data_IF_061453622870
#
_entry.id   IF_061453622870
#
_cell.length_a   1.000
_cell.length_b   1.000
_cell.length_c   1.000
_cell.angle_alpha   90.00
_cell.angle_beta   90.00
_cell.angle_gamma   90.00
#
_symmetry.space_group_name_H-M   'P 1'
#
loop_
_entity.id
_entity.type
_entity.pdbx_description
1 polymer ?
2 polymer ?
3 non-polymer ?
4 non-polymer ?
5 water ?
#
# COMPACT_ATOMS: atom_id res chain seq x y z
N UNK A 1 1.97 -8.11 23.03
CA UNK A 1 1.67 -6.78 23.53
C UNK A 1 0.37 -6.74 24.33
N UNK A 2 -0.40 -5.67 24.16
CA UNK A 2 -1.66 -5.49 24.87
C UNK A 2 -2.71 -6.53 24.46
N UNK A 3 -2.53 -7.11 23.26
CA UNK A 3 -3.45 -8.12 22.76
C UNK A 3 -3.00 -9.55 23.09
N UNK A 4 -1.93 -9.68 23.88
CA UNK A 4 -1.33 -10.97 24.16
C UNK A 4 -2.26 -11.94 24.90
N UNK A 5 -3.21 -11.39 25.68
CA UNK A 5 -4.11 -12.22 26.45
C UNK A 5 -5.42 -12.58 25.73
N UNK A 6 -5.61 -12.05 24.50
CA UNK A 6 -6.85 -12.31 23.79
C UNK A 6 -6.66 -13.42 22.76
N UNK A 7 -7.64 -14.34 22.69
CA UNK A 7 -7.63 -15.40 21.69
C UNK A 7 -7.49 -14.88 20.27
N UNK A 8 -6.73 -15.60 19.44
CA UNK A 8 -6.60 -15.28 18.03
C UNK A 8 -7.96 -15.08 17.37
N UNK A 9 -8.88 -16.02 17.58
CA UNK A 9 -10.17 -15.97 16.91
C UNK A 9 -10.98 -14.76 17.36
N UNK A 10 -10.85 -14.38 18.64
CA UNK A 10 -11.54 -13.22 19.18
C UNK A 10 -10.99 -11.92 18.59
N UNK A 11 -9.67 -11.87 18.37
CA UNK A 11 -9.04 -10.73 17.72
C UNK A 11 -9.56 -10.55 16.30
N UNK A 12 -9.67 -11.65 15.55
CA UNK A 12 -10.19 -11.60 14.20
C UNK A 12 -11.66 -11.16 14.21
N UNK A 13 -12.45 -11.74 15.11
CA UNK A 13 -13.85 -11.35 15.26
C UNK A 13 -13.99 -9.85 15.49
N UNK A 14 -13.18 -9.32 16.42
CA UNK A 14 -13.25 -7.92 16.77
C UNK A 14 -12.72 -7.00 15.67
N UNK A 15 -11.73 -7.47 14.90
CA UNK A 15 -11.28 -6.74 13.72
C UNK A 15 -12.43 -6.50 12.75
N UNK A 16 -13.27 -7.52 12.54
CA UNK A 16 -14.41 -7.40 11.64
C UNK A 16 -15.45 -6.44 12.19
N UNK A 17 -15.70 -6.49 13.51
CA UNK A 17 -16.58 -5.53 14.17
C UNK A 17 -16.05 -4.10 14.04
N UNK A 18 -14.74 -3.92 14.25
CA UNK A 18 -14.11 -2.62 14.14
C UNK A 18 -14.26 -2.06 12.72
N UNK A 19 -14.11 -2.92 11.71
CA UNK A 19 -14.33 -2.51 10.33
C UNK A 19 -15.75 -1.98 10.13
N UNK A 20 -16.75 -2.70 10.64
CA UNK A 20 -18.14 -2.29 10.48
C UNK A 20 -18.42 -0.96 11.16
N UNK A 21 -17.73 -0.71 12.28
CA UNK A 21 -17.89 0.53 13.03
C UNK A 21 -16.97 1.66 12.54
N UNK A 22 -16.19 1.38 11.49
CA UNK A 22 -15.19 2.31 10.95
C UNK A 22 -14.20 2.79 12.02
N UNK A 23 -13.80 1.85 12.86
CA UNK A 23 -12.79 2.08 13.90
C UNK A 23 -11.48 1.45 13.45
N UNK A 24 -10.79 2.11 12.52
CA UNK A 24 -9.67 1.47 11.84
C UNK A 24 -8.41 1.37 12.70
N UNK A 25 -8.19 2.30 13.63
CA UNK A 25 -7.09 2.17 14.58
C UNK A 25 -7.26 0.91 15.42
N UNK A 26 -8.49 0.70 15.92
CA UNK A 26 -8.79 -0.52 16.66
C UNK A 26 -8.60 -1.76 15.80
N UNK A 27 -9.10 -1.70 14.56
CA UNK A 27 -8.99 -2.82 13.64
C UNK A 27 -7.52 -3.21 13.45
N UNK A 28 -6.65 -2.21 13.27
CA UNK A 28 -5.23 -2.43 13.06
C UNK A 28 -4.57 -3.06 14.29
N UNK A 29 -4.94 -2.56 15.48
CA UNK A 29 -4.40 -3.11 16.71
C UNK A 29 -4.80 -4.56 16.91
N UNK A 30 -6.07 -4.88 16.60
CA UNK A 30 -6.53 -6.26 16.69
C UNK A 30 -5.77 -7.16 15.70
N UNK A 31 -5.58 -6.69 14.46
CA UNK A 31 -4.88 -7.50 13.48
C UNK A 31 -3.40 -7.68 13.78
N UNK A 32 -2.76 -6.64 14.32
CA UNK A 32 -1.38 -6.74 14.80
C UNK A 32 -1.30 -7.83 15.87
N UNK A 33 -2.24 -7.81 16.82
CA UNK A 33 -2.33 -8.86 17.83
C UNK A 33 -2.46 -10.26 17.23
N UNK A 34 -3.30 -10.38 16.19
CA UNK A 34 -3.48 -11.65 15.52
C UNK A 34 -2.19 -12.13 14.85
N UNK A 35 -1.49 -11.21 14.17
CA UNK A 35 -0.24 -11.57 13.52
C UNK A 35 0.76 -12.08 14.55
N UNK A 36 0.81 -11.38 15.69
CA UNK A 36 1.80 -11.70 16.70
C UNK A 36 1.54 -13.03 17.42
N UNK A 37 0.41 -13.68 17.16
CA UNK A 37 0.19 -15.05 17.61
C UNK A 37 1.13 -16.04 16.94
N UNK A 38 1.70 -15.66 15.78
CA UNK A 38 2.74 -16.43 15.14
C UNK A 38 2.28 -17.40 14.05
N UNK A 39 0.96 -17.56 13.89
CA UNK A 39 0.43 -18.42 12.85
C UNK A 39 0.33 -17.65 11.54
N UNK A 40 0.39 -18.36 10.43
CA UNK A 40 0.17 -17.75 9.13
C UNK A 40 -1.26 -17.22 9.03
N UNK A 41 -1.45 -16.23 8.13
CA UNK A 41 -2.77 -15.65 7.90
C UNK A 41 -3.45 -16.26 6.69
N UNK A 42 -4.77 -16.46 6.81
CA UNK A 42 -5.60 -16.85 5.69
C UNK A 42 -5.77 -15.68 4.72
N UNK A 43 -6.34 -15.95 3.56
CA UNK A 43 -6.60 -14.90 2.61
C UNK A 43 -7.46 -13.78 3.19
N UNK A 44 -8.57 -14.16 3.85
CA UNK A 44 -9.44 -13.19 4.49
C UNK A 44 -8.71 -12.36 5.54
N UNK A 45 -7.87 -13.03 6.34
CA UNK A 45 -7.13 -12.35 7.42
C UNK A 45 -6.09 -11.37 6.86
N UNK A 46 -5.42 -11.78 5.78
CA UNK A 46 -4.50 -10.89 5.08
C UNK A 46 -5.22 -9.62 4.63
N UNK A 47 -6.42 -9.78 4.08
CA UNK A 47 -7.19 -8.62 3.64
C UNK A 47 -7.61 -7.72 4.80
N UNK A 48 -7.95 -8.32 5.95
CA UNK A 48 -8.29 -7.52 7.13
C UNK A 48 -7.10 -6.67 7.59
N UNK A 49 -5.90 -7.28 7.59
CA UNK A 49 -4.69 -6.59 7.97
C UNK A 49 -4.42 -5.39 7.05
N UNK A 50 -4.54 -5.64 5.74
CA UNK A 50 -4.32 -4.60 4.74
C UNK A 50 -5.31 -3.44 4.84
N UNK A 51 -6.60 -3.77 4.93
CA UNK A 51 -7.65 -2.76 5.05
C UNK A 51 -7.42 -1.87 6.26
N UNK A 52 -7.07 -2.49 7.39
CA UNK A 52 -6.91 -1.76 8.63
C UNK A 52 -5.81 -0.70 8.50
N UNK A 53 -4.61 -1.14 8.10
CA UNK A 53 -3.48 -0.23 8.04
C UNK A 53 -3.57 0.77 6.88
N UNK A 54 -4.18 0.35 5.76
CA UNK A 54 -4.41 1.25 4.64
C UNK A 54 -5.24 2.46 5.07
N UNK A 55 -6.29 2.21 5.84
CA UNK A 55 -7.15 3.26 6.35
C UNK A 55 -6.44 4.15 7.37
N UNK A 56 -5.66 3.54 8.28
CA UNK A 56 -4.93 4.33 9.25
C UNK A 56 -3.92 5.24 8.57
N UNK A 57 -3.06 4.66 7.74
CA UNK A 57 -2.01 5.43 7.10
C UNK A 57 -2.61 6.41 6.09
N UNK A 58 -3.75 6.04 5.49
CA UNK A 58 -4.45 6.90 4.55
C UNK A 58 -4.84 8.24 5.16
N UNK A 59 -5.41 8.19 6.37
CA UNK A 59 -5.75 9.39 7.11
C UNK A 59 -4.52 10.24 7.46
N UNK A 60 -3.42 9.58 7.84
CA UNK A 60 -2.20 10.28 8.17
C UNK A 60 -1.57 10.96 6.95
N UNK A 61 -1.58 10.25 5.82
CA UNK A 61 -1.03 10.78 4.58
C UNK A 61 -1.82 12.00 4.11
N UNK A 62 -3.15 11.92 4.19
CA UNK A 62 -4.00 13.04 3.80
C UNK A 62 -3.74 14.25 4.69
N UNK A 63 -3.57 14.02 6.00
CA UNK A 63 -3.28 15.10 6.94
C UNK A 63 -1.92 15.72 6.64
N UNK A 64 -0.93 14.86 6.41
CA UNK A 64 0.42 15.32 6.08
C UNK A 64 0.44 16.20 4.85
N UNK A 65 -0.33 15.82 3.82
CA UNK A 65 -0.37 16.59 2.59
C UNK A 65 -0.96 17.99 2.82
N UNK A 66 -2.00 18.07 3.67
CA UNK A 66 -2.59 19.34 4.02
C UNK A 66 -1.54 20.22 4.70
N UNK A 67 -0.89 19.68 5.72
CA UNK A 67 0.06 20.45 6.51
C UNK A 67 1.30 20.83 5.70
N UNK A 68 1.77 19.93 4.83
CA UNK A 68 2.92 20.22 3.98
C UNK A 68 2.63 21.38 3.02
N UNK A 69 1.40 21.41 2.49
CA UNK A 69 0.99 22.48 1.58
C UNK A 69 0.98 23.84 2.29
N UNK A 70 0.46 23.85 3.53
CA UNK A 70 0.47 25.06 4.34
C UNK A 70 1.91 25.51 4.62
N UNK A 71 2.76 24.54 4.97
CA UNK A 71 4.16 24.83 5.24
C UNK A 71 4.87 25.40 4.01
N UNK A 72 4.60 24.81 2.84
CA UNK A 72 5.23 25.26 1.61
C UNK A 72 4.84 26.70 1.27
N UNK A 73 3.58 27.05 1.51
CA UNK A 73 3.10 28.41 1.28
C UNK A 73 3.67 29.40 2.29
N UNK A 74 3.96 28.92 3.51
CA UNK A 74 4.58 29.76 4.53
C UNK A 74 5.99 30.19 4.17
N UNK A 75 6.66 29.40 3.32
CA UNK A 75 8.04 29.64 2.94
C UNK A 75 8.18 30.30 1.56
N UNK A 76 7.07 30.86 1.05
CA UNK A 76 7.10 31.70 -0.13
C UNK A 76 7.60 33.11 0.20
N UNK A 77 8.01 33.84 -0.84
CA UNK A 77 8.30 35.26 -0.71
C UNK A 77 7.03 36.03 -0.39
N UNK A 78 7.14 37.01 0.52
CA UNK A 78 6.01 37.84 0.90
C UNK A 78 5.12 37.24 1.99
N UNK A 79 5.40 35.99 2.37
CA UNK A 79 4.64 35.33 3.42
C UNK A 79 5.12 35.80 4.78
N UNK A 80 4.16 36.08 5.68
CA UNK A 80 4.47 36.60 7.00
C UNK A 80 4.95 35.46 7.90
N UNK A 81 5.97 35.75 8.71
CA UNK A 81 6.54 34.78 9.63
C UNK A 81 5.57 34.45 10.76
N UNK A 82 5.21 33.16 10.87
CA UNK A 82 4.24 32.70 11.86
C UNK A 82 4.84 31.81 12.94
N UNK A 83 6.16 31.64 12.92
CA UNK A 83 6.86 30.86 13.92
C UNK A 83 6.97 29.39 13.55
N UNK A 84 7.41 28.53 14.51
CA UNK A 84 7.73 27.14 14.24
C UNK A 84 6.54 26.17 14.22
N UNK A 85 5.32 26.66 14.48
CA UNK A 85 4.21 25.77 14.77
C UNK A 85 3.79 24.89 13.59
N UNK A 86 3.81 25.43 12.37
CA UNK A 86 3.40 24.66 11.20
C UNK A 86 4.37 23.49 11.00
N UNK A 87 5.68 23.79 11.03
CA UNK A 87 6.70 22.77 10.89
C UNK A 87 6.59 21.73 12.00
N UNK A 88 6.45 22.20 13.25
CA UNK A 88 6.34 21.28 14.39
C UNK A 88 5.19 20.30 14.20
N UNK A 89 4.00 20.81 13.82
CA UNK A 89 2.84 19.95 13.74
C UNK A 89 2.93 19.00 12.54
N UNK A 90 3.47 19.49 11.42
CA UNK A 90 3.75 18.62 10.28
C UNK A 90 4.71 17.50 10.69
N UNK A 91 5.73 17.85 11.47
CA UNK A 91 6.70 16.87 11.96
C UNK A 91 6.04 15.84 12.88
N UNK A 92 5.09 16.29 13.71
CA UNK A 92 4.36 15.40 14.60
C UNK A 92 3.58 14.35 13.81
N UNK A 93 2.82 14.81 12.82
CA UNK A 93 2.04 13.90 11.99
C UNK A 93 2.97 12.96 11.23
N UNK A 94 4.06 13.51 10.70
CA UNK A 94 5.02 12.73 9.93
C UNK A 94 5.64 11.61 10.77
N UNK A 95 5.99 11.91 12.02
CA UNK A 95 6.59 10.93 12.90
C UNK A 95 5.61 9.81 13.21
N UNK A 96 4.34 10.15 13.42
CA UNK A 96 3.31 9.15 13.68
C UNK A 96 3.09 8.27 12.46
N UNK A 97 3.07 8.88 11.27
CA UNK A 97 2.98 8.14 10.02
C UNK A 97 4.15 7.16 9.85
N UNK A 98 5.37 7.67 10.07
CA UNK A 98 6.54 6.82 9.98
C UNK A 98 6.46 5.65 10.98
N UNK A 99 5.93 5.92 12.17
CA UNK A 99 5.73 4.89 13.17
C UNK A 99 4.82 3.77 12.70
N UNK A 100 3.71 4.12 12.06
CA UNK A 100 2.78 3.13 11.54
C UNK A 100 3.46 2.31 10.44
N UNK A 101 4.17 2.99 9.53
CA UNK A 101 4.87 2.28 8.45
C UNK A 101 5.88 1.29 9.02
N UNK A 102 6.63 1.72 10.04
CA UNK A 102 7.62 0.87 10.67
C UNK A 102 6.97 -0.33 11.35
N UNK A 103 5.79 -0.12 11.95
CA UNK A 103 5.05 -1.21 12.55
C UNK A 103 4.67 -2.28 11.52
N UNK A 104 4.11 -1.83 10.37
CA UNK A 104 3.72 -2.77 9.33
C UNK A 104 4.94 -3.52 8.79
N UNK A 105 6.00 -2.77 8.47
CA UNK A 105 7.21 -3.37 7.93
C UNK A 105 7.82 -4.35 8.94
N UNK A 106 7.67 -4.05 10.23
CA UNK A 106 8.11 -4.96 11.28
C UNK A 106 7.36 -6.28 11.30
N UNK A 107 6.03 -6.22 11.11
CA UNK A 107 5.21 -7.41 11.05
C UNK A 107 5.59 -8.26 9.84
N UNK A 108 5.82 -7.60 8.70
CA UNK A 108 6.22 -8.31 7.49
C UNK A 108 7.56 -9.01 7.67
N UNK A 109 8.50 -8.36 8.37
CA UNK A 109 9.83 -8.93 8.56
C UNK A 109 9.88 -9.94 9.72
N UNK A 110 8.86 -9.91 10.59
CA UNK A 110 8.84 -10.77 11.76
C UNK A 110 7.44 -11.35 12.03
N UNK A 111 7.01 -12.39 11.30
CA UNK A 111 7.80 -13.12 10.31
C UNK A 111 6.94 -13.51 9.11
N UNK A 112 6.06 -12.59 8.69
CA UNK A 112 5.07 -12.95 7.68
C UNK A 112 5.68 -13.37 6.35
N UNK A 113 6.64 -12.59 5.85
CA UNK A 113 7.23 -12.86 4.55
C UNK A 113 7.98 -14.19 4.52
N UNK A 114 8.82 -14.44 5.54
CA UNK A 114 9.66 -15.63 5.50
C UNK A 114 8.85 -16.93 5.56
N UNK A 115 7.64 -16.90 6.15
CA UNK A 115 6.80 -18.08 6.26
C UNK A 115 5.85 -18.24 5.08
N UNK A 116 5.76 -17.20 4.23
CA UNK A 116 4.85 -17.21 3.09
C UNK A 116 5.44 -17.90 1.87
N UNK A 117 4.94 -19.10 1.57
CA UNK A 117 5.46 -19.93 0.49
C UNK A 117 4.60 -19.97 -0.77
N UNK A 118 3.28 -19.79 -0.61
CA UNK A 118 2.38 -19.77 -1.73
C UNK A 118 2.47 -18.42 -2.42
N UNK A 119 2.32 -18.42 -3.75
CA UNK A 119 2.45 -17.22 -4.55
C UNK A 119 1.52 -16.12 -4.06
N UNK A 120 0.26 -16.49 -3.76
CA UNK A 120 -0.76 -15.54 -3.37
C UNK A 120 -0.36 -14.79 -2.10
N UNK A 121 0.15 -15.52 -1.11
CA UNK A 121 0.55 -14.89 0.15
C UNK A 121 1.84 -14.08 -0.02
N UNK A 122 2.84 -14.69 -0.68
CA UNK A 122 4.14 -14.04 -0.82
C UNK A 122 4.06 -12.74 -1.62
N UNK A 123 3.31 -12.75 -2.73
CA UNK A 123 3.12 -11.56 -3.54
C UNK A 123 2.37 -10.49 -2.74
N UNK A 124 1.34 -10.92 -2.00
CA UNK A 124 0.57 -10.01 -1.16
C UNK A 124 1.47 -9.27 -0.17
N UNK A 125 2.35 -10.00 0.54
CA UNK A 125 3.18 -9.38 1.55
C UNK A 125 4.29 -8.51 0.96
N UNK A 126 4.87 -8.95 -0.16
CA UNK A 126 5.89 -8.16 -0.83
C UNK A 126 5.30 -6.86 -1.41
N UNK A 127 4.08 -6.94 -1.97
CA UNK A 127 3.39 -5.73 -2.37
C UNK A 127 3.20 -4.76 -1.20
N UNK A 128 2.79 -5.29 -0.05
CA UNK A 128 2.63 -4.50 1.16
C UNK A 128 3.94 -3.83 1.56
N UNK A 129 5.04 -4.60 1.50
CA UNK A 129 6.35 -4.06 1.85
C UNK A 129 6.69 -2.88 0.93
N UNK A 130 6.43 -3.04 -0.37
CA UNK A 130 6.65 -1.96 -1.32
C UNK A 130 5.80 -0.73 -1.03
N UNK A 131 4.52 -0.96 -0.70
CA UNK A 131 3.60 0.11 -0.40
C UNK A 131 4.04 0.95 0.81
N UNK A 132 4.46 0.28 1.90
CA UNK A 132 4.77 1.01 3.12
C UNK A 132 6.14 1.70 3.01
N UNK A 133 7.08 1.12 2.25
CA UNK A 133 8.28 1.86 1.90
C UNK A 133 7.95 3.05 1.01
N UNK A 134 6.97 2.89 0.10
CA UNK A 134 6.55 4.00 -0.74
C UNK A 134 5.98 5.15 0.09
N UNK A 135 5.19 4.83 1.13
CA UNK A 135 4.64 5.86 1.99
C UNK A 135 5.76 6.56 2.78
N UNK A 136 6.78 5.80 3.20
CA UNK A 136 7.94 6.41 3.81
C UNK A 136 8.65 7.34 2.83
N UNK A 137 8.71 6.93 1.56
CA UNK A 137 9.36 7.74 0.54
C UNK A 137 8.65 9.06 0.29
N UNK A 138 7.32 9.06 0.44
CA UNK A 138 6.52 10.25 0.21
C UNK A 138 6.92 11.43 1.10
N UNK A 139 7.43 11.11 2.31
CA UNK A 139 7.79 12.13 3.30
C UNK A 139 9.29 12.24 3.55
N UNK A 140 10.09 11.42 2.86
CA UNK A 140 11.52 11.40 3.06
C UNK A 140 12.21 12.57 2.35
N UNK A 141 13.18 13.18 3.04
CA UNK A 141 13.94 14.32 2.51
C UNK A 141 15.45 14.27 2.76
N UNK A 142 15.89 13.33 3.60
CA UNK A 142 17.28 13.33 4.08
C UNK A 142 18.19 12.35 3.33
N UNK A 143 19.28 11.96 4.00
CA UNK A 143 20.26 11.05 3.46
C UNK A 143 19.68 9.75 2.91
N UNK A 144 18.73 9.17 3.66
CA UNK A 144 18.23 7.84 3.39
C UNK A 144 17.06 7.77 2.40
N UNK A 145 16.73 8.89 1.76
CA UNK A 145 15.65 8.92 0.78
C UNK A 145 15.90 7.92 -0.35
N UNK A 146 17.13 7.91 -0.89
CA UNK A 146 17.47 7.00 -1.97
C UNK A 146 17.37 5.54 -1.54
N UNK A 147 17.79 5.22 -0.31
CA UNK A 147 17.70 3.85 0.17
C UNK A 147 16.26 3.41 0.40
N UNK A 148 15.41 4.32 0.88
CA UNK A 148 14.00 4.02 1.08
C UNK A 148 13.35 3.72 -0.27
N UNK A 149 13.66 4.55 -1.27
CA UNK A 149 13.13 4.36 -2.62
C UNK A 149 13.56 3.01 -3.17
N UNK A 150 14.84 2.67 -2.97
CA UNK A 150 15.36 1.42 -3.48
C UNK A 150 14.71 0.22 -2.79
N UNK A 151 14.42 0.35 -1.48
CA UNK A 151 13.73 -0.69 -0.74
C UNK A 151 12.33 -0.94 -1.30
N UNK A 152 11.61 0.14 -1.61
CA UNK A 152 10.30 0.00 -2.24
C UNK A 152 10.41 -0.70 -3.59
N UNK A 153 11.33 -0.21 -4.43
CA UNK A 153 11.57 -0.76 -5.75
C UNK A 153 11.85 -2.26 -5.67
N UNK A 154 12.76 -2.65 -4.76
CA UNK A 154 13.17 -4.03 -4.64
C UNK A 154 12.03 -4.97 -4.23
N UNK A 155 11.18 -4.52 -3.30
CA UNK A 155 10.05 -5.32 -2.86
C UNK A 155 9.05 -5.50 -4.00
N UNK A 156 8.71 -4.38 -4.65
CA UNK A 156 7.79 -4.43 -5.78
C UNK A 156 8.31 -5.35 -6.89
N UNK A 157 9.62 -5.26 -7.19
CA UNK A 157 10.21 -6.03 -8.27
C UNK A 157 10.18 -7.54 -7.99
N UNK A 158 10.50 -7.93 -6.75
CA UNK A 158 10.40 -9.34 -6.37
C UNK A 158 8.96 -9.84 -6.48
N UNK A 159 8.01 -9.01 -6.03
CA UNK A 159 6.60 -9.35 -6.14
C UNK A 159 6.16 -9.52 -7.60
N UNK A 160 6.63 -8.62 -8.48
CA UNK A 160 6.26 -8.66 -9.89
C UNK A 160 6.80 -9.94 -10.52
N UNK A 161 8.05 -10.29 -10.18
CA UNK A 161 8.68 -11.47 -10.76
C UNK A 161 7.90 -12.74 -10.40
N UNK A 162 7.49 -12.85 -9.13
CA UNK A 162 6.72 -14.02 -8.70
C UNK A 162 5.35 -14.02 -9.38
N UNK A 163 4.68 -12.87 -9.39
CA UNK A 163 3.33 -12.79 -9.93
C UNK A 163 3.27 -13.13 -11.42
N UNK A 164 4.27 -12.69 -12.20
CA UNK A 164 4.33 -13.03 -13.60
C UNK A 164 4.54 -14.52 -13.85
N UNK A 165 5.31 -15.17 -12.96
CA UNK A 165 5.56 -16.61 -13.06
C UNK A 165 4.39 -17.49 -12.60
N UNK A 166 3.69 -17.06 -11.56
CA UNK A 166 2.79 -17.93 -10.81
C UNK A 166 1.31 -17.58 -10.85
N UNK A 167 0.96 -16.40 -11.37
CA UNK A 167 -0.41 -15.92 -11.35
C UNK A 167 -0.89 -15.55 -12.75
N UNK A 168 -2.20 -15.70 -13.05
CA UNK A 168 -2.75 -15.22 -14.30
C UNK A 168 -2.78 -13.70 -14.38
N UNK A 169 -2.74 -13.10 -15.59
CA UNK A 169 -2.70 -11.66 -15.75
C UNK A 169 -3.90 -10.90 -15.17
N UNK A 170 -4.99 -11.62 -14.92
CA UNK A 170 -6.20 -11.05 -14.34
C UNK A 170 -6.32 -11.18 -12.83
N UNK A 171 -5.36 -11.86 -12.20
CA UNK A 171 -5.39 -12.00 -10.75
C UNK A 171 -5.42 -10.62 -10.09
N UNK A 172 -6.42 -10.33 -9.22
CA UNK A 172 -6.54 -9.02 -8.58
C UNK A 172 -5.32 -8.58 -7.78
N UNK A 173 -4.60 -9.53 -7.15
CA UNK A 173 -3.39 -9.18 -6.43
C UNK A 173 -2.32 -8.70 -7.41
N UNK A 174 -2.11 -9.47 -8.48
CA UNK A 174 -1.19 -9.09 -9.53
C UNK A 174 -1.54 -7.72 -10.12
N UNK A 175 -2.84 -7.51 -10.40
CA UNK A 175 -3.29 -6.23 -10.95
C UNK A 175 -3.06 -5.05 -10.00
N UNK A 176 -3.38 -5.23 -8.70
CA UNK A 176 -3.18 -4.18 -7.72
C UNK A 176 -1.71 -3.88 -7.46
N UNK A 177 -0.86 -4.91 -7.54
CA UNK A 177 0.59 -4.74 -7.46
C UNK A 177 1.10 -3.86 -8.61
N UNK A 178 0.68 -4.18 -9.83
CA UNK A 178 1.15 -3.45 -11.00
C UNK A 178 0.66 -2.00 -10.97
N UNK A 179 -0.60 -1.81 -10.56
CA UNK A 179 -1.14 -0.48 -10.35
C UNK A 179 -0.25 0.34 -9.41
N UNK A 180 0.06 -0.23 -8.24
CA UNK A 180 0.82 0.49 -7.24
C UNK A 180 2.27 0.70 -7.64
N UNK A 181 2.87 -0.29 -8.31
CA UNK A 181 4.22 -0.12 -8.82
C UNK A 181 4.27 0.97 -9.89
N UNK A 182 3.22 1.07 -10.73
CA UNK A 182 3.16 2.13 -11.72
C UNK A 182 3.06 3.50 -11.05
N UNK A 183 2.28 3.61 -9.97
CA UNK A 183 2.24 4.84 -9.19
C UNK A 183 3.61 5.16 -8.58
N UNK A 184 4.31 4.15 -8.06
CA UNK A 184 5.67 4.31 -7.58
C UNK A 184 6.55 4.95 -8.66
N UNK A 185 6.50 4.40 -9.87
CA UNK A 185 7.32 4.92 -10.96
C UNK A 185 6.99 6.38 -11.26
N UNK A 186 5.69 6.70 -11.32
CA UNK A 186 5.25 8.03 -11.70
C UNK A 186 5.58 9.08 -10.65
N UNK A 187 5.25 8.77 -9.38
CA UNK A 187 5.26 9.73 -8.28
C UNK A 187 6.55 9.79 -7.47
N UNK A 188 7.23 8.65 -7.35
CA UNK A 188 8.37 8.51 -6.45
C UNK A 188 9.70 8.45 -7.20
N UNK A 189 9.74 7.63 -8.26
CA UNK A 189 10.97 7.38 -9.00
C UNK A 189 11.21 8.32 -10.18
N UNK A 190 10.30 9.28 -10.37
CA UNK A 190 10.44 10.24 -11.46
C UNK A 190 10.60 9.55 -12.82
N UNK A 191 9.79 8.51 -13.04
CA UNK A 191 9.86 7.70 -14.25
C UNK A 191 8.46 7.57 -14.87
N UNK A 192 7.87 8.67 -15.38
CA UNK A 192 6.51 8.63 -15.88
C UNK A 192 6.33 7.69 -17.07
N UNK A 193 7.37 7.56 -17.90
CA UNK A 193 7.28 6.68 -19.06
C UNK A 193 7.21 5.22 -18.64
N UNK A 194 7.99 4.84 -17.62
CA UNK A 194 7.90 3.49 -17.10
C UNK A 194 6.53 3.23 -16.50
N UNK A 195 5.99 4.22 -15.77
CA UNK A 195 4.67 4.12 -15.18
C UNK A 195 3.60 3.85 -16.24
N UNK A 196 3.66 4.61 -17.33
CA UNK A 196 2.68 4.51 -18.40
C UNK A 196 2.80 3.15 -19.11
N UNK A 197 4.05 2.76 -19.42
CA UNK A 197 4.31 1.48 -20.06
C UNK A 197 3.78 0.31 -19.23
N UNK A 198 4.06 0.34 -17.93
CA UNK A 198 3.59 -0.74 -17.07
C UNK A 198 2.07 -0.80 -17.00
N UNK A 199 1.43 0.36 -16.83
CA UNK A 199 -0.02 0.39 -16.75
C UNK A 199 -0.69 -0.13 -18.03
N UNK A 200 -0.13 0.26 -19.19
CA UNK A 200 -0.65 -0.16 -20.48
C UNK A 200 -0.53 -1.66 -20.68
N UNK A 201 0.69 -2.19 -20.51
CA UNK A 201 0.97 -3.61 -20.67
C UNK A 201 0.10 -4.44 -19.74
N UNK A 202 -0.01 -4.01 -18.47
CA UNK A 202 -0.83 -4.73 -17.50
C UNK A 202 -2.28 -4.80 -17.95
N UNK A 203 -2.83 -3.66 -18.35
CA UNK A 203 -4.21 -3.58 -18.82
C UNK A 203 -4.45 -4.51 -20.01
N UNK A 204 -3.56 -4.43 -21.00
CA UNK A 204 -3.72 -5.19 -22.24
C UNK A 204 -3.63 -6.69 -22.01
N UNK A 205 -2.71 -7.12 -21.13
CA UNK A 205 -2.55 -8.53 -20.85
C UNK A 205 -3.74 -9.08 -20.05
N UNK A 206 -4.32 -8.25 -19.18
CA UNK A 206 -5.53 -8.64 -18.47
C UNK A 206 -6.72 -8.75 -19.41
N UNK A 207 -6.87 -7.77 -20.32
CA UNK A 207 -7.95 -7.77 -21.29
C UNK A 207 -8.01 -9.10 -22.03
N UNK A 208 -6.83 -9.57 -22.46
CA UNK A 208 -6.73 -10.81 -23.23
C UNK A 208 -7.05 -12.09 -22.47
N UNK A 209 -7.07 -12.02 -21.12
CA UNK A 209 -7.36 -13.18 -20.30
C UNK A 209 -8.76 -13.19 -19.66
N UNK A 210 -9.52 -12.10 -19.87
CA UNK A 210 -10.85 -11.98 -19.28
C UNK A 210 -11.78 -13.12 -19.69
N UNK A 211 -11.60 -13.64 -20.91
CA UNK A 211 -12.47 -14.67 -21.45
C UNK A 211 -12.47 -15.96 -20.63
N UNK A 212 -11.42 -16.16 -19.81
CA UNK A 212 -11.29 -17.35 -18.99
C UNK A 212 -12.08 -17.31 -17.68
N UNK A 213 -12.62 -16.12 -17.35
CA UNK A 213 -13.16 -15.85 -16.03
C UNK A 213 -14.67 -16.04 -15.92
N UNK A 214 -15.10 -16.41 -14.70
CA UNK A 214 -16.51 -16.37 -14.32
C UNK A 214 -17.00 -14.93 -14.24
N UNK A 215 -18.31 -14.76 -14.13
CA UNK A 215 -18.93 -13.44 -14.00
C UNK A 215 -18.37 -12.69 -12.81
N UNK A 216 -18.26 -13.37 -11.66
CA UNK A 216 -17.79 -12.74 -10.43
C UNK A 216 -16.31 -12.33 -10.51
N UNK A 217 -15.47 -13.20 -11.07
CA UNK A 217 -14.06 -12.90 -11.22
C UNK A 217 -13.84 -11.80 -12.24
N UNK A 218 -14.66 -11.82 -13.30
CA UNK A 218 -14.64 -10.76 -14.30
C UNK A 218 -14.88 -9.39 -13.66
N UNK A 219 -15.89 -9.30 -12.81
CA UNK A 219 -16.18 -8.06 -12.10
C UNK A 219 -15.00 -7.58 -11.25
N UNK A 220 -14.38 -8.50 -10.50
CA UNK A 220 -13.22 -8.18 -9.69
C UNK A 220 -12.07 -7.61 -10.50
N UNK A 221 -11.71 -8.31 -11.58
CA UNK A 221 -10.59 -7.90 -12.42
C UNK A 221 -10.85 -6.60 -13.16
N UNK A 222 -12.05 -6.43 -13.73
CA UNK A 222 -12.33 -5.22 -14.48
C UNK A 222 -12.37 -3.96 -13.61
N UNK A 223 -12.75 -4.12 -12.33
CA UNK A 223 -12.71 -3.03 -11.36
C UNK A 223 -11.31 -2.41 -11.28
N UNK A 224 -10.29 -3.26 -11.20
CA UNK A 224 -8.92 -2.80 -11.00
C UNK A 224 -8.36 -2.30 -12.34
N UNK A 225 -8.76 -2.96 -13.43
CA UNK A 225 -8.38 -2.52 -14.76
C UNK A 225 -8.84 -1.09 -15.01
N UNK A 226 -10.02 -0.73 -14.47
CA UNK A 226 -10.53 0.63 -14.60
C UNK A 226 -9.63 1.63 -13.88
N UNK A 227 -9.06 1.24 -12.74
CA UNK A 227 -8.12 2.11 -12.04
C UNK A 227 -6.87 2.37 -12.87
N UNK A 228 -6.37 1.32 -13.54
CA UNK A 228 -5.25 1.49 -14.46
C UNK A 228 -5.59 2.47 -15.58
N UNK A 229 -6.80 2.33 -16.15
CA UNK A 229 -7.26 3.19 -17.22
C UNK A 229 -7.41 4.65 -16.76
N UNK A 230 -7.97 4.84 -15.56
CA UNK A 230 -8.08 6.15 -14.96
C UNK A 230 -6.71 6.85 -14.85
N UNK A 231 -5.69 6.12 -14.37
CA UNK A 231 -4.36 6.69 -14.30
C UNK A 231 -3.79 7.02 -15.68
N UNK A 232 -3.94 6.09 -16.63
CA UNK A 232 -3.47 6.34 -17.99
C UNK A 232 -4.12 7.61 -18.56
N UNK A 233 -5.41 7.82 -18.27
CA UNK A 233 -6.11 9.00 -18.76
C UNK A 233 -5.57 10.27 -18.12
N UNK A 234 -5.22 10.20 -16.83
CA UNK A 234 -4.68 11.34 -16.14
C UNK A 234 -3.26 11.68 -16.62
N UNK A 235 -2.49 10.63 -16.96
CA UNK A 235 -1.07 10.76 -17.26
C UNK A 235 -0.75 11.01 -18.73
N UNK A 236 -1.73 10.81 -19.62
CA UNK A 236 -1.55 11.00 -21.06
C UNK A 236 -2.61 11.95 -21.61
N UNK B 1 -8.38 15.06 -10.94
CA UNK B 1 -8.46 14.23 -9.75
C UNK B 1 -7.10 13.62 -9.42
N UNK B 2 -6.98 13.11 -8.19
CA UNK B 2 -5.77 12.45 -7.72
C UNK B 2 -5.70 11.05 -8.36
N UNK B 3 -4.47 10.63 -8.68
CA UNK B 3 -4.26 9.31 -9.25
C UNK B 3 -4.72 8.22 -8.27
N UNK B 4 -5.01 7.04 -8.82
CA UNK B 4 -5.53 5.93 -8.04
C UNK B 4 -4.41 4.95 -7.69
N UNK B 6 -4.22 1.02 -5.39
CA UNK B 6 -5.10 -0.14 -5.26
C UNK B 6 -6.03 -0.02 -4.06
N UNK B 7 -7.31 -0.37 -4.27
CA UNK B 7 -8.30 -0.40 -3.20
C UNK B 7 -9.12 -1.69 -3.24
N UNK B 8 -8.56 -2.74 -3.86
CA UNK B 8 -9.20 -4.05 -3.93
C UNK B 8 -9.29 -4.71 -2.57
N UNK B 9 -10.42 -5.40 -2.31
CA UNK B 9 -10.56 -6.26 -1.16
C UNK B 9 -11.32 -7.52 -1.57
N UNK B 10 -10.69 -8.68 -1.37
CA UNK B 10 -11.29 -9.96 -1.71
#
# INVERSE_FOLDING_TARGET
GAMGSMERASLIQKAKLAEQAERYEDMAAFMKGAVEKGEELSCEERNLLSVAYKNVVGGQRAAWRVLSSIEQKSNEEGSEEKGPEVREYREKVETELQGVCDTVLGLLDSHLIKEAGDAESRVFYLKMKGDYYRYLAEVATGDDKKRIIDSARSAYQEAMDISKKEMPPTNPIRLGLALNFSVFHYEIANSPEEAISLAKTTFDEAMADLHTLSEDSYKDSTLIMQLLRDNLTLWT
LRRMXDEFVD
#
